data_IF_373806245976
#
_entry.id   IF_373806245976
#
_cell.length_a   1.000
_cell.length_b   1.000
_cell.length_c   1.000
_cell.angle_alpha   90.00
_cell.angle_beta   90.00
_cell.angle_gamma   90.00
#
_symmetry.space_group_name_H-M   'P 1'
#
loop_
_entity.id
_entity.type
_entity.pdbx_description
1 polymer ?
#
# COMPACT_ATOMS: atom_id res chain seq x y z
N UNK A 1 -16.81 19.46 0.28
CA UNK A 1 -17.11 18.40 -1.37
C UNK A 1 -18.20 17.31 -0.78
N UNK A 2 -18.07 16.77 -0.02
CA UNK A 2 -19.24 15.50 0.68
C UNK A 2 -20.68 15.76 0.46
N UNK A 3 -20.84 17.12 0.01
CA UNK A 3 -22.56 17.04 -0.24
C UNK A 3 -23.45 16.46 -1.16
N UNK A 4 -22.34 15.82 -1.96
CA UNK A 4 -23.64 14.86 -2.91
C UNK A 4 -23.59 13.54 -2.38
N UNK A 5 -22.97 13.21 -1.90
CA UNK A 5 -22.92 11.30 -1.31
C UNK A 5 -23.84 11.44 -0.15
N UNK A 6 -23.78 12.43 0.72
CA UNK A 6 -24.91 12.50 1.63
C UNK A 6 -26.19 12.83 1.24
N UNK A 7 -26.06 13.70 0.38
CA UNK A 7 -27.70 13.97 -0.14
C UNK A 7 -28.32 12.31 -1.03
N UNK A 8 -27.35 11.83 -1.64
CA UNK A 8 -27.83 10.56 -2.54
C UNK A 8 -28.00 9.40 -1.50
N UNK A 9 -27.53 9.91 -0.38
CA UNK A 9 -27.24 8.60 0.97
C UNK A 9 -28.96 9.05 1.52
N UNK A 10 -28.89 10.20 1.95
CA UNK A 10 -30.56 10.86 2.67
C UNK A 10 -31.75 9.98 1.41
N UNK A 11 -30.88 10.07 0.08
CA UNK A 11 -32.72 9.91 -1.26
C UNK A 11 -32.77 8.58 -0.79
N UNK A 12 -31.69 7.65 -1.02
CA UNK A 12 -31.60 6.36 -0.34
C UNK A 12 -32.53 6.12 -0.09
N UNK A 13 -32.28 6.41 1.56
CA UNK A 13 -32.88 6.05 2.83
C UNK A 13 -34.40 6.34 2.12
N UNK A 14 -34.98 7.30 2.16
CA UNK A 14 -36.28 7.63 1.53
C UNK A 14 -36.60 6.50 0.85
N UNK A 15 -35.81 6.21 -0.62
CA UNK A 15 -36.24 4.96 -1.26
C UNK A 15 -36.84 3.85 -0.42
N UNK A 16 -35.70 3.82 0.28
CA UNK A 16 -35.96 2.16 0.50
C UNK A 16 -36.31 1.77 1.93
N UNK A 17 -36.92 2.75 2.36
CA UNK A 17 -38.02 3.05 3.95
C UNK A 17 -39.38 2.22 3.72
N UNK A 18 -38.94 0.45 3.72
CA UNK A 18 -40.25 -0.33 3.83
C UNK A 18 -41.36 0.38 4.50
N UNK A 19 -41.19 1.07 5.89
CA UNK A 19 -42.20 1.08 6.58
C UNK A 19 -43.68 2.17 5.84
N UNK A 20 -43.20 3.00 4.53
CA UNK A 20 -44.38 3.99 4.12
C UNK A 20 -44.53 3.19 2.93
N UNK A 21 -45.64 3.14 2.19
CA UNK A 21 -46.22 2.68 0.89
C UNK A 21 -45.70 3.79 -0.11
N UNK A 22 -44.79 2.90 -1.32
CA UNK A 22 -44.53 3.35 -2.35
C UNK A 22 -44.98 4.98 -2.56
N UNK A 23 -45.62 5.26 -3.03
CA UNK A 23 -46.34 6.68 -3.21
C UNK A 23 -46.10 7.81 -2.02
N UNK A 24 -46.22 7.43 -1.46
CA UNK A 24 -45.76 8.44 0.23
C UNK A 24 -44.33 8.61 0.12
N UNK A 25 -43.15 8.20 -0.68
CA UNK A 25 -41.85 8.10 -0.87
C UNK A 25 -41.22 9.10 -2.01
N UNK A 26 -42.24 8.90 -2.96
CA UNK A 26 -41.83 9.30 -4.35
C UNK A 26 -41.50 10.81 -3.98
N UNK A 27 -42.56 11.70 -3.49
CA UNK A 27 -42.40 12.98 -3.46
C UNK A 27 -40.93 13.48 -2.80
N UNK A 28 -41.17 13.15 -1.58
CA UNK A 28 -39.99 13.35 -0.70
C UNK A 28 -38.57 13.40 -1.67
N UNK A 29 -38.69 11.85 -1.76
CA UNK A 29 -37.65 11.61 -2.61
C UNK A 29 -36.92 12.34 -3.87
N UNK A 30 -37.96 12.57 -4.95
CA UNK A 30 -37.59 13.58 -5.78
C UNK A 30 -37.41 15.09 -5.24
N UNK A 31 -37.78 15.24 -4.33
CA UNK A 31 -37.91 16.72 -3.28
C UNK A 31 -35.80 16.67 -3.08
N UNK A 32 -35.71 15.45 -2.34
CA UNK A 32 -34.50 15.81 -1.85
C UNK A 32 -32.99 15.47 -3.33
N UNK A 33 -33.59 14.21 -4.15
CA UNK A 33 -32.80 14.85 -5.61
C UNK A 33 -32.76 15.67 -5.91
N UNK A 34 -33.42 16.65 -6.25
CA UNK A 34 -33.67 17.82 -6.98
C UNK A 34 -32.97 18.86 -6.10
N UNK A 35 -32.26 18.55 -5.46
CA UNK A 35 -30.92 19.48 -4.17
C UNK A 35 -29.63 19.04 -5.02
N UNK A 36 -29.62 17.90 -5.68
CA UNK A 36 -28.14 17.61 -6.50
C UNK A 36 -27.92 18.31 -8.12
N UNK A 37 -27.10 19.08 -7.70
CA UNK A 37 -26.59 19.80 -8.71
C UNK A 37 -25.35 19.08 -9.80
N UNK A 38 -25.25 18.30 -11.08
CA UNK A 38 -24.57 17.38 -11.30
C UNK A 38 -23.50 18.69 -12.13
N UNK A 39 -23.01 20.22 -11.53
CA UNK A 39 -22.14 20.69 -12.23
C UNK A 39 -21.02 20.16 -12.48
N UNK A 40 -20.81 19.38 -12.05
CA UNK A 40 -19.27 18.66 -12.00
C UNK A 40 -19.13 16.99 -12.79
N UNK A 41 -20.10 16.17 -12.79
CA UNK A 41 -20.32 15.10 -13.80
C UNK A 41 -19.60 15.17 -14.99
N UNK A 42 -19.06 14.08 -15.70
CA UNK A 42 -18.58 14.08 -16.85
C UNK A 42 -20.02 13.92 -17.98
N UNK A 43 -19.90 14.50 -18.87
CA UNK A 43 -20.88 14.66 -19.95
C UNK A 43 -21.63 13.36 -20.33
N UNK A 44 -21.30 12.13 -20.14
CA UNK A 44 -21.69 11.02 -20.14
C UNK A 44 -22.68 10.61 -19.13
N UNK A 45 -21.80 11.00 -17.76
CA UNK A 45 -23.13 10.42 -16.48
C UNK A 45 -24.03 11.23 -16.61
N UNK A 46 -23.70 12.57 -16.54
CA UNK A 46 -24.92 13.46 -16.78
C UNK A 46 -26.16 13.27 -17.62
N UNK A 47 -26.11 12.59 -19.12
CA UNK A 47 -26.53 12.41 -20.05
C UNK A 47 -27.69 10.70 -19.50
N UNK A 48 -26.94 10.29 -18.69
CA UNK A 48 -27.13 8.77 -18.27
C UNK A 48 -27.94 8.91 -17.01
N UNK A 49 -28.16 9.73 -16.40
CA UNK A 49 -28.68 10.19 -15.18
C UNK A 49 -29.99 11.09 -15.57
N UNK A 50 -29.90 12.03 -16.84
CA UNK A 50 -31.41 12.43 -17.81
C UNK A 50 -32.05 10.90 -18.24
N UNK A 51 -31.39 10.57 -18.54
CA UNK A 51 -31.98 9.40 -19.26
C UNK A 51 -32.59 8.29 -18.23
N UNK A 52 -32.25 8.20 -16.94
CA UNK A 52 -32.84 6.96 -16.06
C UNK A 52 -34.07 8.59 -15.31
N UNK A 53 -34.50 9.35 -14.70
CA UNK A 53 -35.35 10.46 -14.20
C UNK A 53 -36.01 10.98 -15.62
N UNK A 54 -35.74 10.80 -17.31
CA UNK A 54 -36.93 11.57 -18.09
C UNK A 54 -38.31 10.32 -18.00
N UNK A 55 -38.10 9.22 -17.84
CA UNK A 55 -39.35 8.62 -17.52
C UNK A 55 -40.72 9.28 -16.16
N UNK A 56 -39.76 9.82 -15.19
CA UNK A 56 -40.44 10.42 -13.61
C UNK A 56 -41.10 10.95 -14.39
N UNK A 57 -40.92 11.99 -15.31
CA UNK A 57 -41.53 13.24 -15.18
C UNK A 57 -43.09 12.45 -16.46
N UNK A 58 -42.71 11.70 -16.99
CA UNK A 58 -43.89 10.79 -17.77
C UNK A 58 -45.30 10.60 -17.06
N UNK A 59 -44.60 9.50 -16.49
CA UNK A 59 -45.32 8.51 -14.97
C UNK A 59 -46.22 9.63 -14.40
N UNK A 60 -45.13 10.84 -13.74
CA UNK A 60 -46.42 11.99 -12.96
C UNK A 60 -47.47 12.89 -14.01
N UNK A 61 -47.11 13.30 -15.04
CA UNK A 61 -48.15 13.63 -16.16
C UNK A 61 -49.13 12.51 -16.57
N UNK A 62 -48.94 11.56 -16.77
CA UNK A 62 -50.15 10.32 -16.88
C UNK A 62 -50.93 10.26 -15.68
N UNK A 63 -50.62 10.42 -14.45
CA UNK A 63 -51.65 10.43 -13.33
C UNK A 63 -51.72 11.69 -13.07
N UNK A 64 -51.60 12.84 -13.48
CA UNK A 64 -51.64 14.28 -13.24
C UNK A 64 -51.62 14.50 -12.03
N UNK A 65 -50.10 14.29 -11.83
CA UNK A 65 -49.43 14.71 -9.80
C UNK A 65 -49.41 15.97 -10.35
N UNK A 66 -49.72 17.57 -9.99
CA UNK A 66 -49.93 18.12 -9.52
C UNK A 66 -49.74 19.19 -8.33
N UNK A 67 -49.96 18.79 -7.58
CA UNK A 67 -50.20 19.09 -6.14
C UNK A 67 -49.07 17.66 -5.18
N UNK A 68 -48.51 17.86 -3.74
CA UNK A 68 -48.00 16.85 -2.71
C UNK A 68 -49.27 15.87 -2.39
N UNK A 69 -50.50 16.14 -2.35
CA UNK A 69 -51.72 15.60 -2.50
C UNK A 69 -51.63 14.34 -3.38
N UNK A 70 -51.47 14.67 -4.62
CA UNK A 70 -52.19 14.16 -5.89
C UNK A 70 -51.02 12.45 -5.79
N UNK A 71 -50.09 12.54 -5.28
CA UNK A 71 -49.32 11.49 -5.03
C UNK A 71 -50.16 10.02 -4.74
N UNK A 72 -51.25 9.77 -4.39
CA UNK A 72 -52.39 9.03 -3.59
C UNK A 72 -52.67 8.38 -4.59
N UNK A 73 -52.93 9.07 -5.69
CA UNK A 73 -53.42 8.82 -7.08
C UNK A 73 -52.11 7.86 -7.80
N UNK A 74 -51.11 7.63 -7.91
CA UNK A 74 -49.86 6.59 -8.50
C UNK A 74 -50.27 5.44 -7.95
N UNK A 75 -50.29 4.12 -9.22
CA UNK A 75 -50.84 3.07 -8.54
C UNK A 75 -49.40 2.70 -8.36
N UNK A 76 -49.41 1.58 -7.50
CA UNK A 76 -48.40 0.88 -6.82
C UNK A 76 -47.22 0.07 -7.49
N UNK A 77 -47.58 0.54 -9.16
CA UNK A 77 -46.50 -0.20 -10.10
C UNK A 77 -46.12 0.79 -10.65
N UNK A 78 -47.13 2.23 -10.56
CA UNK A 78 -46.03 3.38 -11.24
C UNK A 78 -45.34 3.90 -9.91
N UNK A 79 -45.55 3.92 -8.81
CA UNK A 79 -44.62 4.74 -7.72
C UNK A 79 -43.06 3.48 -7.58
N UNK A 80 -43.73 2.30 -7.93
CA UNK A 80 -42.62 1.26 -7.66
C UNK A 80 -41.34 1.73 -8.96
N UNK A 81 -41.93 1.87 -10.23
CA UNK A 81 -40.98 2.18 -11.43
C UNK A 81 -40.25 3.76 -11.08
N UNK A 82 -41.24 4.91 -10.41
CA UNK A 82 -40.53 6.12 -9.74
C UNK A 82 -39.37 5.68 -8.73
N UNK A 83 -39.36 5.38 -7.99
CA UNK A 83 -38.62 5.00 -7.27
C UNK A 83 -37.35 3.84 -7.08
N UNK A 84 -37.51 2.73 -8.23
CA UNK A 84 -36.49 1.83 -8.82
C UNK A 84 -35.71 2.92 -9.80
N UNK A 85 -36.16 3.77 -10.99
CA UNK A 85 -35.21 5.12 -10.99
C UNK A 85 -34.93 6.08 -10.44
N UNK A 86 -35.37 6.72 -9.26
CA UNK A 86 -34.58 7.15 -8.31
C UNK A 86 -33.42 6.95 -7.79
N UNK A 87 -33.66 5.05 -7.61
CA UNK A 87 -32.43 4.67 -6.57
C UNK A 87 -31.72 4.35 -7.59
N UNK A 88 -31.54 3.99 -9.45
CA UNK A 88 -30.71 3.90 -10.19
C UNK A 88 -29.99 5.86 -10.77
N UNK A 89 -30.72 6.30 -10.69
CA UNK A 89 -29.90 7.89 -10.43
C UNK A 89 -28.94 8.52 -9.62
N UNK A 90 -29.33 7.63 -8.26
CA UNK A 90 -28.89 8.36 -7.07
C UNK A 90 -27.37 6.74 -7.18
N UNK A 91 -27.57 5.41 -7.24
CA UNK A 91 -26.18 4.86 -7.83
C UNK A 91 -25.48 5.30 -8.99
N UNK A 92 -25.75 6.14 -9.34
CA UNK A 92 -24.79 6.76 -10.97
C UNK A 92 -23.97 7.82 -9.94
N UNK A 93 -25.02 8.13 -8.73
CA UNK A 93 -24.15 9.63 -8.21
C UNK A 93 -23.23 9.20 -7.57
N UNK A 94 -23.51 8.00 -6.67
CA UNK A 94 -21.90 7.26 -5.78
C UNK A 94 -20.85 6.91 -6.72
N UNK A 95 -21.22 6.27 -7.92
CA UNK A 95 -20.36 5.50 -8.84
C UNK A 95 -19.30 6.92 -9.29
N UNK A 96 -19.94 8.35 -9.72
CA UNK A 96 -19.24 9.55 -9.95
C UNK A 96 -18.23 9.62 -9.04
N UNK A 97 -18.77 9.86 -7.70
CA UNK A 97 -17.89 10.53 -6.39
C UNK A 97 -16.59 9.71 -6.00
N UNK A 98 -17.08 8.34 -6.28
CA UNK A 98 -15.82 7.42 -6.03
C UNK A 98 -15.03 7.24 -7.33
N UNK A 99 -15.99 7.59 -8.74
CA UNK A 99 -14.49 7.84 -9.82
C UNK A 99 -13.69 8.81 -9.74
N UNK A 100 -14.39 10.01 -8.94
CA UNK A 100 -13.51 11.74 -8.68
C UNK A 100 -12.34 11.33 -7.33
N UNK A 101 -13.22 10.62 -6.88
CA UNK A 101 -12.06 10.81 -5.43
C UNK A 101 -11.22 9.25 -5.56
N UNK A 102 -11.20 8.62 -6.02
CA UNK A 102 -10.13 7.75 -6.81
C UNK A 102 -9.70 8.14 -7.63
N UNK A 103 -9.73 9.00 -8.56
CA UNK A 103 -8.87 10.08 -9.27
C UNK A 103 -7.92 10.47 -8.83
N UNK A 104 -8.71 10.93 -7.76
CA UNK A 104 -7.87 12.03 -6.70
C UNK A 104 -6.68 11.51 -5.88
N UNK A 105 -6.79 10.41 -5.57
CA UNK A 105 -5.95 9.60 -4.84
C UNK A 105 -4.99 9.16 -5.71
N UNK A 106 -5.34 8.79 -6.83
CA UNK A 106 -4.35 8.40 -8.12
C UNK A 106 -3.92 9.40 -8.79
N UNK A 107 -3.79 11.16 -8.40
CA UNK A 107 -2.93 12.18 -9.22
C UNK A 107 -2.52 12.72 -8.03
N UNK A 108 -2.23 12.24 -6.76
CA UNK A 108 -1.85 12.51 -5.92
C UNK A 108 -0.41 13.11 -6.03
N UNK A 109 0.63 12.38 -6.71
CA UNK A 109 2.13 13.06 -6.84
C UNK A 109 2.48 12.98 -5.77
N UNK A 110 3.20 14.51 -5.86
CA UNK A 110 3.57 15.04 -4.20
C UNK A 110 3.40 15.51 -3.27
N UNK A 111 1.76 15.92 -3.56
CA UNK A 111 0.94 16.57 -2.79
C UNK A 111 0.25 15.07 -1.96
N UNK A 112 -0.25 15.34 -0.50
CA UNK A 112 -0.88 14.19 0.44
C UNK A 112 -2.38 14.47 -0.12
N UNK A 113 -3.29 13.40 -0.67
CA UNK A 113 -4.06 13.74 -1.18
C UNK A 113 -5.60 13.77 0.38
N UNK A 114 -5.30 14.95 1.02
CA UNK A 114 -5.73 14.81 2.36
C UNK A 114 -7.68 14.45 2.73
N UNK A 115 -8.06 15.69 1.28
CA UNK A 115 -9.47 15.85 1.41
C UNK A 115 -9.80 14.44 0.45
N UNK A 116 -9.08 13.87 -0.18
CA UNK A 116 -10.01 12.70 -1.07
C UNK A 116 -9.95 11.76 0.35
N UNK A 117 -8.66 11.40 1.13
CA UNK A 117 -8.53 10.42 2.40
C UNK A 117 -9.64 10.66 3.17
N UNK A 118 -9.97 12.09 3.21
CA UNK A 118 -11.14 11.63 4.38
C UNK A 118 -12.61 11.84 3.98
N UNK A 119 -12.78 11.65 2.44
CA UNK A 119 -13.81 11.46 2.09
C UNK A 119 -14.20 10.22 1.99
N UNK A 120 -13.25 9.62 1.73
CA UNK A 120 -13.42 7.38 1.82
C UNK A 120 -13.92 7.42 3.51
N UNK A 121 -13.12 8.07 4.40
CA UNK A 121 -13.16 7.78 5.50
C UNK A 121 -14.70 7.92 6.20
N UNK A 122 -15.03 9.02 5.55
CA UNK A 122 -16.79 9.32 5.78
C UNK A 122 -17.28 8.61 5.09
N UNK A 123 -17.26 8.08 3.74
CA UNK A 123 -18.39 7.42 2.99
C UNK A 123 -17.44 5.87 2.73
N UNK A 124 -17.21 5.08 3.73
CA UNK A 124 -16.44 4.20 4.01
C UNK A 124 -17.49 2.94 3.25
N UNK A 125 -18.69 2.86 3.34
CA UNK A 125 -19.60 1.74 2.99
C UNK A 125 -19.76 1.74 1.43
N UNK A 126 -19.65 2.92 1.17
CA UNK A 126 -19.66 3.41 -0.66
C UNK A 126 -18.26 2.84 -0.99
N UNK A 127 -16.86 3.37 -0.75
CA UNK A 127 -15.61 3.47 -1.12
C UNK A 127 -15.37 2.61 -1.32
N UNK A 128 -15.26 1.76 -0.41
CA UNK A 128 -14.64 0.29 0.20
C UNK A 128 -14.55 -0.70 -1.16
N UNK A 129 -15.53 -0.78 -1.58
CA UNK A 129 -15.22 -1.52 -2.90
C UNK A 129 -14.62 -1.33 -4.23
N UNK A 130 -14.85 0.37 -4.25
CA UNK A 130 -13.54 0.54 -4.99
C UNK A 130 -12.45 0.69 -4.63
N UNK A 131 -11.45 0.76 -3.59
CA UNK A 131 -10.12 0.69 -3.03
C UNK A 131 -9.82 -0.72 -3.22
N UNK A 132 -10.62 -1.72 -2.54
CA UNK A 132 -10.37 -3.35 -3.12
C UNK A 132 -9.64 -3.73 -4.93
N UNK A 133 -10.95 -2.88 -5.46
CA UNK A 133 -11.13 -3.29 -7.33
C UNK A 133 -9.93 -2.35 -7.73
N UNK A 134 -9.57 -1.00 -7.00
CA UNK A 134 -7.69 -0.71 -7.30
C UNK A 134 -6.68 -1.22 -6.93
N UNK A 135 -7.03 -2.33 -5.65
CA UNK A 135 -5.73 -2.84 -5.73
C UNK A 135 -5.76 -4.08 -6.25
N UNK A 136 -7.00 -4.99 -6.29
CA UNK A 136 -6.97 -6.00 -7.51
C UNK A 136 -6.39 -5.79 -9.00
N UNK A 137 -6.32 -4.73 -9.38
CA UNK A 137 -6.49 -4.14 -10.90
C UNK A 137 -5.26 -4.23 -10.73
N UNK A 138 -4.82 -3.34 -9.50
CA UNK A 138 -2.85 -2.98 -9.90
C UNK A 138 -2.38 -4.44 -10.11
N UNK A 139 -2.09 -5.54 -8.97
CA UNK A 139 -2.10 -6.71 -9.03
C UNK A 139 -1.99 -7.47 -10.30
N UNK A 140 -3.37 -6.99 -10.76
CA UNK A 140 -3.42 -7.89 -12.30
C UNK A 140 -2.90 -6.96 -13.13
N UNK A 141 -2.50 -6.00 -13.24
CA UNK A 141 -1.84 -5.29 -14.20
C UNK A 141 -0.06 -5.57 -13.91
N UNK A 142 0.36 -5.81 -12.81
CA UNK A 142 1.84 -6.16 -12.43
C UNK A 142 2.08 -7.65 -13.15
N UNK A 143 1.22 -8.09 -12.63
CA UNK A 143 0.99 -9.68 -13.13
C UNK A 143 1.26 -9.73 -14.75
N UNK A 144 0.53 -9.07 -15.25
CA UNK A 144 0.23 -8.96 -16.75
C UNK A 144 1.71 -8.21 -17.65
N UNK A 145 2.78 -7.82 -16.66
CA UNK A 145 3.97 -7.08 -16.71
C UNK A 145 3.42 -5.93 -17.41
N UNK A 146 2.64 -5.12 -17.27
CA UNK A 146 2.73 -3.67 -18.09
C UNK A 146 2.98 -2.84 -16.68
N UNK A 147 3.55 -1.84 -16.94
CA UNK A 147 3.67 -0.79 -16.31
C UNK A 147 2.58 -0.16 -15.38
N UNK A 148 2.61 -0.41 -14.10
CA UNK A 148 1.24 0.37 -13.02
C UNK A 148 1.94 1.67 -13.03
N UNK A 149 0.67 2.78 -13.77
CA UNK A 149 0.58 4.50 -13.41
C UNK A 149 -0.07 4.85 -12.26
N UNK A 150 -0.96 3.89 -12.08
CA UNK A 150 -1.84 4.24 -10.66
C UNK A 150 -1.07 4.32 -9.49
N UNK A 151 -1.38 5.40 -8.53
CA UNK A 151 -1.40 5.66 -7.31
C UNK A 151 -1.98 5.19 -6.37
N UNK A 152 -3.39 4.68 -6.46
CA UNK A 152 -4.22 5.01 -5.88
C UNK A 152 -4.26 3.29 -5.20
N UNK A 153 -3.78 2.82 -5.69
CA UNK A 153 -3.80 1.19 -4.96
C UNK A 153 -2.85 0.87 -3.82
N UNK A 154 -1.52 2.22 -4.09
CA UNK A 154 -0.88 2.68 -2.61
C UNK A 154 -1.92 3.00 -1.72
N UNK A 155 -2.52 3.95 -1.65
CA UNK A 155 -3.13 4.59 -1.04
C UNK A 155 -4.14 3.76 -0.44
N UNK A 156 -5.03 3.05 -1.05
CA UNK A 156 -5.83 1.68 -0.64
C UNK A 156 -5.71 0.85 0.48
N UNK A 157 -4.55 0.81 0.12
CA UNK A 157 -3.48 -0.49 1.20
C UNK A 157 -3.83 0.26 3.06
N UNK A 158 -3.04 1.33 2.93
CA UNK A 158 -3.52 2.30 3.82
C UNK A 158 -5.20 2.23 4.23
N UNK A 159 -6.03 2.70 3.11
CA UNK A 159 -7.00 3.28 4.14
C UNK A 159 -8.09 1.90 4.22
N UNK A 160 -7.85 0.80 3.55
CA UNK A 160 -8.55 -0.77 3.84
C UNK A 160 -7.70 -1.18 5.69
N UNK A 161 -6.68 -0.82 5.60
CA UNK A 161 -5.81 -1.16 7.03
C UNK A 161 -6.53 -0.49 8.49
N UNK A 162 -6.12 1.02 8.01
CA UNK A 162 -6.46 1.89 9.11
C UNK A 162 -8.35 1.61 9.39
N UNK A 163 -9.22 1.43 8.39
CA UNK A 163 -10.56 1.06 8.72
C UNK A 163 -11.14 -0.40 9.21
N UNK A 164 -9.95 -0.83 9.31
CA UNK A 164 -10.05 -2.28 9.78
C UNK A 164 -11.33 -3.53 8.36
N UNK A 165 -11.15 -3.02 7.12
CA UNK A 165 -12.09 -3.87 6.47
C UNK A 165 -11.63 -5.39 5.97
N UNK A 166 -12.39 -6.26 6.68
CA UNK A 166 -11.84 -7.62 6.76
C UNK A 166 -12.39 -8.63 5.78
N UNK A 167 -13.38 -7.49 4.87
CA UNK A 167 -13.35 -8.16 3.23
C UNK A 167 -12.35 -7.63 2.03
N UNK A 168 -11.56 -7.02 2.76
CA UNK A 168 -10.07 -6.34 1.79
C UNK A 168 -9.20 -7.72 2.28
N UNK A 169 -8.93 -8.24 3.67
CA UNK A 169 -7.77 -9.44 3.83
C UNK A 169 -7.72 -10.06 3.08
N UNK A 170 -8.34 -11.23 2.24
CA UNK A 170 -7.58 -11.89 0.64
C UNK A 170 -6.99 -11.29 0.47
N UNK A 171 -7.17 -9.89 -0.19
CA UNK A 171 -6.82 -9.07 -1.35
C UNK A 171 -5.60 -8.43 -0.47
N UNK A 172 -5.48 -8.32 0.59
CA UNK A 172 -4.03 -7.59 0.95
C UNK A 172 -2.98 -8.99 1.09
N UNK A 173 -3.56 -10.18 1.69
CA UNK A 173 -2.50 -11.21 2.04
C UNK A 173 -2.16 -11.77 0.21
N UNK A 174 -3.05 -11.45 -0.69
CA UNK A 174 -2.57 -11.65 -1.92
C UNK A 174 -1.46 -11.30 -2.48
N UNK A 175 -1.30 -9.80 -2.26
CA UNK A 175 -0.55 -8.96 -2.24
C UNK A 175 0.76 -9.13 -1.91
N UNK A 176 1.03 -10.06 -0.95
CA UNK A 176 2.21 -10.15 0.05
C UNK A 176 3.05 -11.33 -0.61
N UNK A 177 1.93 -12.61 -1.48
CA UNK A 177 1.95 -13.68 -2.30
C UNK A 177 2.37 -13.38 -3.77
N UNK A 178 2.54 -11.95 -4.27
CA UNK A 178 2.88 -11.84 -5.33
C UNK A 178 4.64 -12.34 -5.04
N UNK A 179 4.45 -12.96 -6.95
CA UNK A 179 6.26 -13.72 -7.53
C UNK A 179 6.78 -12.74 -7.55
N UNK A 180 8.61 -12.80 -7.12
CA UNK A 180 9.64 -11.80 -7.71
C UNK A 180 9.32 -10.12 -6.84
N UNK A 181 9.56 -9.45 -7.58
CA UNK A 181 9.07 -7.88 -7.16
C UNK A 181 8.49 -7.25 -7.42
N UNK A 182 6.99 -8.46 -7.56
CA UNK A 182 5.75 -7.32 -8.36
C UNK A 182 4.70 -6.83 -7.07
N UNK A 183 5.64 -7.10 -5.64
CA UNK A 183 5.00 -6.32 -4.47
C UNK A 183 5.28 -4.52 -4.66
N UNK A 184 6.43 -4.96 -4.64
CA UNK A 184 7.23 -3.47 -4.94
C UNK A 184 6.79 -2.79 -6.37
N UNK A 185 6.39 -3.31 -7.16
CA UNK A 185 6.15 -2.90 -8.40
C UNK A 185 4.55 -1.75 -8.03
N UNK A 186 3.79 -2.73 -6.73
CA UNK A 186 2.58 -2.36 -6.48
C UNK A 186 2.77 -1.02 -5.30
N UNK A 187 3.41 -1.17 -4.46
CA UNK A 187 3.56 -0.59 -2.99
C UNK A 187 5.09 0.48 -3.16
N UNK A 188 6.02 0.37 -3.81
CA UNK A 188 7.30 1.10 -4.23
C UNK A 188 8.21 0.57 -2.97
N UNK A 189 8.99 1.71 -1.73
CA UNK A 189 9.79 0.94 -1.20
C UNK A 189 8.36 0.76 0.23
N UNK A 190 7.19 1.16 0.32
CA UNK A 190 6.24 0.62 1.15
C UNK A 190 6.17 -1.01 1.43
N UNK A 191 6.75 -1.66 0.27
CA UNK A 191 6.59 -3.41 0.12
C UNK A 191 7.14 -3.72 1.83
N UNK A 192 8.65 -3.10 1.85
CA UNK A 192 9.13 -3.59 3.05
C UNK A 192 8.56 -2.92 4.12
N UNK A 193 8.39 -1.82 4.14
CA UNK A 193 7.96 -1.36 5.78
C UNK A 193 6.73 -1.85 5.88
N UNK A 194 5.67 -1.89 5.31
CA UNK A 194 4.36 -2.23 5.94
C UNK A 194 3.85 -3.56 5.76
N UNK A 195 4.46 -4.75 5.18
CA UNK A 195 4.53 -6.52 5.33
C UNK A 195 4.15 -6.57 6.87
N UNK A 196 5.24 -6.42 7.76
CA UNK A 196 4.87 -7.02 9.12
C UNK A 196 3.90 -6.02 10.24
N UNK A 197 3.39 -4.76 10.05
CA UNK A 197 2.17 -4.52 10.43
C UNK A 197 0.82 -4.62 9.58
N UNK A 198 1.29 -4.68 8.45
CA UNK A 198 -0.54 -5.04 8.00
C UNK A 198 -0.90 -6.35 8.10
N UNK A 199 0.42 -7.64 7.56
CA UNK A 199 0.07 -9.10 8.04
C UNK A 199 -0.22 -9.78 9.30
N UNK A 200 0.01 -8.56 10.42
CA UNK A 200 -0.23 -8.92 11.87
C UNK A 200 -1.69 -8.61 12.39
N UNK A 201 -2.62 -8.00 10.77
CA UNK A 201 -3.94 -7.63 11.56
C UNK A 201 -4.08 -8.22 10.50
N UNK A 202 -4.05 -8.77 9.14
CA UNK A 202 -4.64 -9.36 8.44
C UNK A 202 -4.41 -11.07 8.60
N UNK A 203 -3.72 -11.77 9.13
CA UNK A 203 -3.54 -13.24 10.02
C UNK A 203 -4.70 -13.30 10.50
N UNK A 204 -5.23 -12.60 11.48
CA UNK A 204 -5.40 -12.66 12.83
C UNK A 204 -4.85 -13.55 13.95
N UNK A 205 -3.84 -13.43 14.06
CA UNK A 205 -2.63 -14.67 14.73
C UNK A 205 -2.59 -15.97 14.21
N UNK A 206 -2.88 -16.49 12.81
CA UNK A 206 -3.03 -17.37 12.11
C UNK A 206 -1.50 -17.48 11.46
N UNK A 207 -0.56 -17.42 12.26
CA UNK A 207 1.23 -17.88 11.57
C UNK A 207 1.29 -18.66 10.78
N UNK A 208 0.52 -19.53 10.50
CA UNK A 208 0.67 -20.36 9.37
C UNK A 208 0.46 -19.84 8.14
N UNK A 209 -0.01 -18.85 8.17
CA UNK A 209 -0.04 -18.05 6.47
C UNK A 209 1.23 -17.37 6.47
N UNK A 210 2.01 -17.01 7.25
CA UNK A 210 3.04 -16.18 7.68
C UNK A 210 4.37 -16.98 6.77
N UNK A 211 4.15 -18.21 7.76
CA UNK A 211 4.78 -19.25 7.21
C UNK A 211 4.72 -20.00 5.67
N UNK A 212 3.37 -19.57 5.33
CA UNK A 212 3.08 -19.99 3.92
C UNK A 212 3.59 -19.28 3.09
N UNK A 213 3.83 -18.05 3.36
CA UNK A 213 4.71 -16.73 2.53
C UNK A 213 6.03 -16.68 2.71
N UNK A 214 6.54 -17.16 3.77
CA UNK A 214 8.18 -17.28 4.11
C UNK A 214 8.93 -18.50 3.11
N UNK A 215 7.81 -19.52 3.09
CA UNK A 215 8.62 -20.59 2.43
C UNK A 215 8.70 -20.58 0.81
N UNK A 216 7.39 -19.68 -0.14
CA UNK A 216 7.34 -19.72 -0.89
C UNK A 216 8.51 -19.20 -1.41
N UNK A 217 9.23 -19.74 -2.52
CA UNK A 217 10.79 -18.84 -3.03
C UNK A 217 10.07 -18.54 -4.63
N UNK A 218 9.34 -18.50 -4.87
CA UNK A 218 8.86 -17.55 -5.46
C UNK A 218 8.19 -16.34 -5.41
N UNK A 219 8.36 -15.62 -3.98
CA UNK A 219 8.15 -14.43 -3.64
C UNK A 219 10.09 -14.00 -3.35
N UNK A 220 10.35 -12.97 -3.61
CA UNK A 220 11.47 -12.05 -3.62
C UNK A 220 12.02 -12.31 -2.28
N UNK A 221 12.96 -12.68 -1.63
CA UNK A 221 13.78 -12.83 -0.51
C UNK A 221 13.82 -11.65 -0.01
N UNK A 222 13.74 -10.27 0.16
CA UNK A 222 13.94 -9.04 0.99
C UNK A 222 12.05 -9.12 1.15
N UNK A 223 11.12 -9.53 0.61
CA UNK A 223 9.15 -9.56 0.99
C UNK A 223 9.38 -10.71 1.92
N UNK A 224 10.11 -11.98 1.65
CA UNK A 224 10.05 -13.02 2.45
C UNK A 224 10.62 -12.41 4.00
N UNK A 225 11.69 -11.70 3.96
CA UNK A 225 12.48 -11.01 5.26
C UNK A 225 11.26 -10.29 5.80
N UNK A 226 10.63 -9.06 4.79
CA UNK A 226 9.53 -8.55 5.65
C UNK A 226 8.43 -8.99 6.21
N UNK A 227 7.97 -9.65 5.64
CA UNK A 227 7.15 -10.86 6.41
C UNK A 227 7.60 -11.19 7.66
N UNK A 228 8.53 -11.82 7.91
CA UNK A 228 9.18 -12.39 9.54
C UNK A 228 8.63 -11.54 10.49
N UNK A 229 9.05 -10.07 10.29
CA UNK A 229 8.59 -9.15 10.91
C UNK A 229 7.90 -9.11 11.90
N UNK A 230 6.10 -9.61 10.61
CA UNK A 230 5.15 -10.13 11.70
C UNK A 230 5.12 -10.98 12.47
N UNK A 231 6.05 -11.74 12.88
CA UNK A 231 6.03 -12.47 14.24
C UNK A 231 6.28 -11.31 15.78
N UNK A 232 7.50 -10.51 15.65
CA UNK A 232 7.30 -9.07 16.44
C UNK A 232 6.61 -9.01 16.57
N UNK A 233 5.41 -8.42 15.38
CA UNK A 233 4.40 -7.67 16.27
C UNK A 233 3.47 -8.20 16.97
N UNK A 234 3.10 -9.57 15.99
CA UNK A 234 2.46 -10.51 17.02
C UNK A 234 2.74 -10.89 18.68
N UNK A 235 4.06 -11.24 18.78
CA UNK A 235 4.78 -11.32 19.65
C UNK A 235 4.42 -10.42 20.72
N UNK A 236 4.97 -8.97 20.13
CA UNK A 236 5.09 -7.76 21.11
C UNK A 236 2.74 -7.50 21.64
N UNK A 237 2.07 -7.67 20.81
CA UNK A 237 0.99 -7.00 20.90
C UNK A 237 0.31 -8.21 21.53
N UNK A 238 0.94 -9.43 22.41
CA UNK A 238 0.36 -10.79 22.87
C UNK A 238 -0.53 -11.55 22.04
N UNK A 239 -0.56 -11.37 20.61
CA UNK A 239 -1.22 -12.10 19.34
C UNK A 239 -0.87 -13.62 19.47
N UNK A 240 0.19 -13.88 19.98
CA UNK A 240 1.09 -15.13 19.86
C UNK A 240 2.03 -15.39 21.06
N UNK A 241 2.28 -17.14 21.31
CA UNK A 241 3.31 -16.90 22.64
C UNK A 241 4.79 -16.66 22.11
N UNK A 242 5.65 -15.90 22.54
CA UNK A 242 7.19 -15.66 22.28
C UNK A 242 7.73 -17.33 21.83
N UNK A 243 7.25 -18.31 22.43
CA UNK A 243 7.83 -19.68 22.06
C UNK A 243 7.47 -19.85 20.94
N UNK A 244 5.76 -19.82 20.73
CA UNK A 244 5.51 -20.23 19.10
C UNK A 244 6.12 -19.72 18.03
N UNK A 245 6.35 -18.17 18.36
CA UNK A 245 6.59 -17.65 17.17
C UNK A 245 8.56 -18.07 16.93
N UNK A 246 9.26 -18.36 17.88
CA UNK A 246 10.63 -18.89 18.40
C UNK A 246 10.46 -20.26 17.10
N UNK A 247 9.68 -21.38 17.79
CA UNK A 247 9.36 -22.57 17.34
C UNK A 247 9.56 -22.56 15.75
N UNK A 248 8.37 -21.45 15.18
CA UNK A 248 8.36 -21.47 13.64
C UNK A 248 9.81 -21.28 12.91
N UNK A 249 10.03 -20.10 13.67
CA UNK A 249 10.98 -19.53 12.79
C UNK A 249 12.38 -20.06 12.94
N UNK A 250 12.53 -21.19 14.15
CA UNK A 250 13.57 -22.28 14.23
C UNK A 250 13.60 -23.15 13.66
N UNK A 251 11.89 -23.71 13.11
CA UNK A 251 12.02 -24.62 12.11
C UNK A 251 12.28 -24.44 10.60
N UNK A 252 11.85 -22.98 10.33
CA UNK A 252 12.09 -22.12 9.08
C UNK A 252 13.73 -22.35 8.82
N UNK A 253 14.32 -22.08 9.93
CA UNK A 253 16.13 -22.11 9.95
C UNK A 253 16.37 -23.62 9.39
N UNK A 254 16.40 -24.51 10.27
CA UNK A 254 16.58 -25.38 9.66
C UNK A 254 16.00 -26.02 8.82
N UNK A 255 15.06 -25.89 8.10
CA UNK A 255 14.34 -26.40 6.33
C UNK A 255 15.63 -25.41 5.66
N UNK A 256 16.30 -24.18 5.61
CA UNK A 256 16.94 -23.45 5.09
C UNK A 256 17.99 -24.20 5.19
N UNK A 257 18.71 -24.25 6.32
CA UNK A 257 19.86 -25.20 6.48
C UNK A 257 20.26 -26.62 6.05
N UNK A 258 19.14 -27.47 5.68
CA UNK A 258 19.10 -28.71 5.06
C UNK A 258 18.78 -28.25 3.77
N UNK A 259 18.29 -27.53 3.62
CA UNK A 259 17.69 -27.20 1.78
C UNK A 259 18.93 -26.32 0.71
N UNK A 260 20.36 -25.47 2.32
CA UNK A 260 20.98 -24.70 1.02
C UNK A 260 20.27 -23.92 0.79
N UNK A 261 19.20 -22.85 1.54
CA UNK A 261 18.91 -22.16 1.13
C UNK A 261 19.24 -20.88 1.53
N UNK A 262 20.54 -19.92 1.29
CA UNK A 262 20.99 -19.14 1.69
C UNK A 262 19.88 -17.74 1.94
N UNK A 263 19.22 -17.98 0.86
CA UNK A 263 18.46 -16.46 0.62
C UNK A 263 17.96 -15.86 2.59
N UNK A 264 17.81 -16.84 3.29
CA UNK A 264 16.50 -16.41 4.19
C UNK A 264 17.44 -17.06 5.42
N UNK A 265 18.76 -17.53 5.61
CA UNK A 265 19.61 -18.20 6.78
C UNK A 265 19.57 -16.45 7.68
N UNK A 266 20.20 -15.79 6.71
CA UNK A 266 20.51 -14.08 7.77
C UNK A 266 19.52 -13.77 8.27
N UNK A 267 18.80 -13.68 7.65
CA UNK A 267 17.26 -13.18 8.13
C UNK A 267 16.58 -13.49 9.00
N UNK A 268 15.89 -14.98 9.04
CA UNK A 268 15.74 -16.27 10.41
C UNK A 268 16.81 -15.61 11.15
N UNK A 269 18.13 -15.73 10.93
CA UNK A 269 19.33 -15.37 12.36
C UNK A 269 18.82 -14.35 13.01
N UNK A 270 18.28 -13.32 11.98
CA UNK A 270 18.42 -12.11 13.11
C UNK A 270 17.21 -12.03 14.01
N UNK A 271 16.20 -12.64 13.31
CA UNK A 271 14.58 -12.70 13.95
C UNK A 271 14.59 -13.53 15.29
N UNK A 272 15.11 -14.45 15.12
CA UNK A 272 15.50 -15.67 16.50
C UNK A 272 16.28 -15.04 17.39
N UNK A 273 17.55 -13.78 17.05
CA UNK A 273 18.35 -12.71 17.80
C UNK A 273 17.38 -11.51 18.29
N UNK A 274 16.35 -11.76 17.84
CA UNK A 274 15.34 -9.73 18.17
C UNK A 274 14.89 -10.51 18.88
N UNK A 275 13.96 -12.39 19.11
CA UNK A 275 13.01 -12.47 19.71
C UNK A 275 13.81 -13.56 21.11
N UNK A 276 15.45 -12.75 21.05
CA UNK A 276 16.16 -13.65 22.26
C UNK A 276 15.86 -15.56 22.48
N UNK A 277 15.96 -15.85 21.27
CA UNK A 277 15.21 -17.41 20.95
C UNK A 277 16.79 -18.00 21.67
N UNK A 278 16.66 -18.88 23.39
CA UNK A 278 18.16 -19.40 23.34
C UNK A 278 18.04 -20.76 23.01
N UNK A 279 16.53 -21.64 22.60
CA UNK A 279 16.81 -22.37 21.41
C UNK A 279 17.03 -22.70 20.58
N UNK A 280 17.15 -21.52 19.81
CA UNK A 280 17.71 -21.80 18.52
C UNK A 280 19.62 -21.42 18.68
N UNK A 281 20.09 -21.36 19.47
CA UNK A 281 21.25 -20.80 19.61
C UNK A 281 22.41 -21.76 18.90
N UNK A 282 21.75 -23.40 19.35
CA UNK A 282 23.13 -24.32 18.73
C UNK A 282 22.69 -24.56 17.33
N UNK A 283 20.91 -24.12 16.66
CA UNK A 283 21.77 -24.30 15.62
C UNK A 283 22.08 -23.15 14.72
N UNK A 284 22.20 -22.04 14.91
CA UNK A 284 22.38 -20.69 15.14
C UNK A 284 24.53 -20.97 14.89
N UNK A 285 24.72 -21.44 15.76
CA UNK A 285 26.62 -21.87 16.06
C UNK A 285 26.50 -22.48 14.60
N UNK A 286 25.82 -23.67 14.21
CA UNK A 286 26.15 -24.10 13.47
C UNK A 286 26.09 -23.56 12.10
N UNK A 287 25.01 -23.09 11.80
CA UNK A 287 24.56 -21.75 10.45
C UNK A 287 26.20 -21.20 10.05
N UNK A 288 26.90 -20.34 11.67
CA UNK A 288 28.02 -19.84 11.14
C UNK A 288 29.18 -20.68 11.10
N UNK A 289 29.23 -21.97 11.88
CA UNK A 289 30.20 -22.72 11.02
C UNK A 289 30.12 -23.25 9.87
N UNK A 290 29.45 -23.23 9.46
CA UNK A 290 28.90 -23.85 8.26
C UNK A 290 29.70 -22.44 7.11
N UNK A 291 29.84 -21.53 7.54
CA UNK A 291 30.11 -20.50 6.63
C UNK A 291 28.48 -20.00 6.22
N UNK A 292 27.25 -20.39 6.85
CA UNK A 292 25.80 -19.86 5.62
C UNK A 292 25.07 -18.79 6.08
N UNK A 293 25.89 -18.27 6.87
CA UNK A 293 25.54 -16.69 7.17
C UNK A 293 26.21 -15.72 7.21
N UNK A 294 25.48 -14.35 6.75
CA UNK A 294 26.50 -13.23 6.03
C UNK A 294 27.33 -12.28 7.03
N UNK A 295 28.03 -12.21 7.59
CA UNK A 295 28.87 -11.89 8.70
C UNK A 295 28.62 -10.41 8.31
N UNK A 296 28.78 -9.81 7.21
CA UNK A 296 28.50 -8.60 7.07
C UNK A 296 26.85 -7.89 7.46
N UNK A 297 26.20 -8.36 7.65
CA UNK A 297 24.90 -8.17 8.08
C UNK A 297 24.55 -8.58 9.54
N UNK A 298 25.42 -9.86 10.27
CA UNK A 298 25.22 -9.91 11.80
C UNK A 298 26.26 -10.49 11.90
N UNK A 299 27.18 -10.57 13.20
CA UNK A 299 27.94 -11.28 14.22
C UNK A 299 27.45 -12.30 14.68
N UNK A 300 27.87 -13.39 14.68
CA UNK A 300 27.32 -14.12 16.20
C UNK A 300 27.69 -13.94 17.61
N UNK A 301 28.36 -13.10 18.13
CA UNK A 301 29.13 -12.33 19.10
C UNK A 301 27.39 -11.37 18.93
N UNK A 302 27.42 -10.91 18.74
CA UNK A 302 26.18 -9.92 18.52
C UNK A 302 24.62 -10.83 19.00
N UNK A 303 24.54 -11.83 18.16
CA UNK A 303 23.23 -12.53 18.67
C UNK A 303 23.54 -13.76 20.07
N UNK A 304 24.53 -13.82 20.15
CA UNK A 304 25.03 -14.23 21.40
C UNK A 304 24.74 -13.19 22.92
N UNK A 305 25.30 -12.13 22.77
CA UNK A 305 25.20 -11.09 23.60
C UNK A 305 23.15 -11.05 23.43
N UNK A 306 22.69 -10.98 22.45
CA UNK A 306 21.18 -10.46 22.50
C UNK A 306 20.33 -11.86 22.68
N UNK A 307 20.21 -12.94 22.67
CA UNK A 307 20.28 -14.24 23.65
C UNK A 307 20.25 -13.98 24.70
N UNK A 308 21.57 -13.67 25.14
CA UNK A 308 22.31 -13.75 27.07
C UNK A 308 20.95 -12.33 27.70
N UNK A 309 20.74 -11.55 26.80
CA UNK A 309 20.34 -10.43 27.58
C UNK A 309 18.68 -10.45 27.39
N UNK A 310 17.94 -11.27 27.38
CA UNK A 310 16.29 -11.07 26.65
C UNK A 310 15.91 -10.13 26.93
N UNK A 311 15.48 -9.39 28.41
CA UNK A 311 14.80 -8.43 28.75
C UNK A 311 15.64 -6.97 28.02
N UNK A 312 16.36 -6.95 27.57
CA UNK A 312 16.87 -5.53 27.56
C UNK A 312 16.87 -6.04 25.09
N UNK A 313 16.95 -6.75 25.28
CA UNK A 313 16.56 -7.55 23.53
C UNK A 313 15.27 -6.78 23.36
N UNK A 314 14.37 -7.87 23.95
CA UNK A 314 12.64 -7.74 23.61
C UNK A 314 12.70 -6.06 23.67
N UNK A 315 13.22 -5.81 24.89
CA UNK A 315 12.75 -4.26 25.17
C UNK A 315 12.93 -3.08 23.73
N UNK A 316 14.12 -3.68 23.86
CA UNK A 316 14.64 -2.89 22.05
C UNK A 316 14.00 -3.11 21.11
N UNK A 317 13.38 -4.70 20.82
CA UNK A 317 13.10 -5.02 19.51
C UNK A 317 11.75 -4.49 19.57
N UNK A 318 10.66 -4.62 20.76
CA UNK A 318 9.20 -3.95 20.66
C UNK A 318 9.45 -2.67 20.39
N UNK A 319 10.09 -1.70 21.49
CA UNK A 319 10.45 -0.27 20.95
C UNK A 319 10.47 0.29 20.01
N UNK A 320 11.61 -0.30 18.70
CA UNK A 320 12.12 -0.54 17.73
C UNK A 320 10.81 -0.85 16.36
N UNK A 321 9.55 -2.22 16.96
CA UNK A 321 9.00 -2.62 15.78
C UNK A 321 7.83 -1.72 15.07
N UNK A 322 7.20 -1.81 14.15
CA UNK A 322 6.60 -0.73 13.52
C UNK A 322 5.17 -1.26 14.18
N UNK A 323 3.90 -0.39 14.57
CA UNK A 323 3.13 -0.46 14.75
C UNK A 323 2.19 -1.73 13.99
N UNK A 324 1.08 -2.22 14.72
CA UNK A 324 0.20 -3.21 13.86
C UNK A 324 -0.33 -2.25 13.34
N UNK A 325 -1.14 -2.96 12.39
CA UNK A 325 -1.85 -1.98 11.52
C UNK A 325 -1.46 -0.30 10.90
N UNK A 326 -2.44 0.13 11.07
CA UNK A 326 -2.21 1.94 10.30
C UNK A 326 -3.27 2.61 11.31
N UNK A 327 -2.96 3.85 12.09
CA UNK A 327 -3.44 4.33 12.99
C UNK A 327 -4.47 5.42 12.72
N UNK A 328 -3.52 6.17 11.74
CA UNK A 328 -4.25 7.56 10.57
C UNK A 328 -3.70 7.06 9.53
N UNK A 329 -3.53 7.13 8.26
CA UNK A 329 -3.24 7.20 7.13
C UNK A 329 -2.79 8.82 6.77
N UNK A 330 -3.20 9.63 7.17
CA UNK A 330 -2.89 10.94 7.12
C UNK A 330 -1.45 11.34 7.78
N UNK A 331 -1.38 11.30 8.88
CA UNK A 331 -0.74 11.05 9.86
C UNK A 331 0.56 10.43 9.56
N UNK A 332 0.55 8.71 9.30
CA UNK A 332 1.79 8.06 8.56
C UNK A 332 2.30 8.62 7.52
N UNK A 333 1.17 8.65 6.76
CA UNK A 333 2.00 9.57 5.37
C UNK A 333 2.12 10.49 5.26
N UNK A 334 2.20 11.48 6.00
CA UNK A 334 2.58 12.89 6.01
C UNK A 334 3.95 12.74 6.42
N UNK A 335 5.08 12.03 7.09
CA UNK A 335 5.99 11.28 7.35
C UNK A 335 6.79 10.83 5.86
N UNK A 336 6.36 10.63 4.74
CA UNK A 336 6.89 9.98 4.18
C UNK A 336 7.69 10.73 2.97
N UNK A 337 8.52 10.45 2.18
CA UNK A 337 10.10 11.57 1.37
C UNK A 337 8.86 12.08 0.57
N UNK A 338 7.82 11.66 -0.22
CA UNK A 338 6.86 11.46 -1.27
C UNK A 338 6.27 13.15 -0.93
N UNK A 339 5.79 13.16 0.46
CA UNK A 339 4.84 14.00 0.73
C UNK A 339 5.61 14.94 2.05
N UNK A 340 7.06 14.49 2.58
CA UNK A 340 7.20 15.65 3.24
C UNK A 340 7.69 16.78 2.19
N UNK A 341 7.03 18.36 2.94
CA UNK A 341 7.51 19.33 2.04
C UNK A 341 8.85 19.62 3.13
N UNK A 342 9.89 19.33 1.86
CA UNK A 342 11.90 20.02 2.11
C UNK A 342 11.83 20.86 2.40
N UNK A 343 12.16 21.06 3.98
CA UNK A 343 12.39 22.53 4.80
C UNK A 343 13.23 23.44 3.32
N UNK A 344 11.94 24.36 3.24
CA UNK A 344 12.50 25.55 1.98
C UNK A 344 14.39 25.63 2.61
N UNK A 345 15.64 25.35 1.50
CA UNK A 345 16.78 25.70 2.06
C UNK A 345 16.98 27.18 1.80
N UNK A 346 17.15 28.07 2.51
CA UNK A 346 17.38 29.20 2.40
C UNK A 346 18.75 29.52 1.42
N UNK A 347 18.42 29.64 0.10
CA UNK A 347 19.37 30.17 -0.73
C UNK A 347 20.36 28.89 -1.26
N UNK A 348 20.62 28.27 -2.35
CA UNK A 348 21.71 27.79 -2.78
C UNK A 348 23.17 28.06 -2.09
N UNK A 349 23.53 27.53 -0.94
CA UNK A 349 24.75 27.86 -0.45
C UNK A 349 25.93 28.21 -1.48
N UNK A 350 26.54 29.01 -1.56
CA UNK A 350 27.56 29.78 -2.71
C UNK A 350 28.32 28.55 -2.56
N UNK A 351 28.61 28.68 -4.38
CA UNK A 351 29.19 27.55 -4.58
C UNK A 351 30.75 27.45 -3.68
N UNK A 352 31.25 26.93 -2.97
CA UNK A 352 32.37 26.72 -2.83
C UNK A 352 33.07 25.81 -3.78
N UNK A 353 33.67 26.40 -4.86
CA UNK A 353 34.97 25.35 -5.23
C UNK A 353 35.87 24.78 -4.22
N UNK A 354 35.35 23.61 -3.66
CA UNK A 354 36.47 23.11 -3.01
C UNK A 354 36.35 21.61 -3.19
N UNK A 355 37.21 20.72 -4.19
CA UNK A 355 37.85 20.06 -3.88
C UNK A 355 37.99 19.35 -3.01
N UNK A 356 37.33 18.41 -2.39
CA UNK A 356 38.14 17.69 -1.16
C UNK A 356 38.01 16.00 -1.28
N UNK A 357 38.78 15.04 -2.03
CA UNK A 357 38.30 13.89 -2.26
C UNK A 357 37.61 12.70 -1.15
N UNK A 358 36.86 11.90 -1.08
CA UNK A 358 36.49 10.91 -0.43
C UNK A 358 37.50 9.72 0.18
N UNK A 359 38.02 9.66 1.41
CA UNK A 359 38.56 8.86 1.59
C UNK A 359 38.12 7.01 1.45
N UNK A 360 38.09 6.13 0.30
CA UNK A 360 38.45 5.38 -0.06
C UNK A 360 38.92 4.05 0.45
N UNK A 361 39.04 3.29 1.66
CA UNK A 361 40.04 2.09 2.06
C UNK A 361 40.34 1.29 0.90
N UNK A 362 41.15 1.23 0.39
CA UNK A 362 41.50 0.13 -0.62
C UNK A 362 42.18 -0.91 0.17
N UNK A 363 41.74 -2.42 -0.08
CA UNK A 363 42.81 -3.81 0.65
C UNK A 363 44.18 -3.67 0.71
N UNK A 364 44.95 -3.45 1.30
CA UNK A 364 46.66 -3.00 1.48
C UNK A 364 46.70 -5.03 1.11
N UNK A 365 47.37 -4.38 -0.26
CA UNK A 365 48.90 -5.09 -0.29
C UNK A 365 49.65 -4.68 -1.03
N UNK A 366 51.10 -4.66 -0.42
CA UNK A 366 52.62 -4.77 -0.96
C UNK A 366 52.56 -3.41 -1.64
N UNK A 367 53.91 -2.57 -0.83
CA UNK A 367 54.90 -1.59 -1.16
C UNK A 367 55.77 -2.09 -2.12
N UNK A 368 55.56 -1.27 -3.52
CA UNK A 368 57.22 -1.02 -4.59
C UNK A 368 56.74 0.30 -5.19
N UNK A 369 57.90 1.00 -4.13
CA UNK A 369 58.52 2.33 -5.05
C UNK A 369 58.82 2.03 -6.51
N UNK A 370 57.51 2.97 -7.72
CA UNK A 370 58.00 3.41 -8.92
C UNK A 370 57.83 4.30 -9.36
N UNK A 371 58.21 4.84 -10.74
CA UNK A 371 57.66 6.38 -11.17
C UNK A 371 56.64 6.50 -12.06
N UNK A 372 55.85 7.03 -11.21
CA UNK A 372 54.69 7.69 -11.79
C UNK A 372 54.87 7.56 -13.17
N UNK A 373 53.82 7.26 -14.55
CA UNK A 373 53.98 7.88 -15.52
C UNK A 373 53.61 9.47 -16.20
N UNK A 374 54.06 10.34 -16.65
CA UNK A 374 54.33 11.18 -16.83
C UNK A 374 53.45 11.10 -17.84
N UNK A 375 51.79 11.64 -18.19
CA UNK A 375 51.54 12.02 -19.85
C UNK A 375 52.43 13.21 -20.17
N UNK A 376 53.02 13.39 -21.24
CA UNK A 376 53.56 14.05 -22.05
C UNK A 376 52.46 14.76 -23.28
N UNK A 377 51.62 15.84 -23.47
CA UNK A 377 50.77 16.67 -23.94
C UNK A 377 49.21 16.68 -23.63
N UNK A 378 48.56 17.40 -24.38
CA UNK A 378 47.26 18.09 -24.25
C UNK A 378 46.07 16.91 -24.13
N UNK A 379 45.32 16.58 -23.45
CA UNK A 379 44.69 15.54 -23.13
C UNK A 379 43.44 15.28 -24.71
N UNK A 380 43.90 14.42 -25.75
CA UNK A 380 42.94 14.29 -26.67
C UNK A 380 41.49 14.10 -26.33
N UNK A 381 40.86 15.01 -26.97
CA UNK A 381 39.02 14.65 -26.12
C UNK A 381 37.95 13.54 -27.13
N UNK A 382 37.31 13.35 -26.47
CA UNK A 382 36.68 12.28 -27.32
C UNK A 382 35.93 12.77 -28.46
N UNK A 383 35.88 11.85 -29.51
CA UNK A 383 35.40 12.02 -30.70
C UNK A 383 36.64 13.15 -32.02
N UNK A 384 37.72 12.99 -30.89
CA UNK A 384 38.78 13.84 -32.11
C UNK A 384 39.47 12.64 -33.02
N UNK A 385 40.38 13.36 -33.83
CA UNK A 385 41.02 12.40 -34.69
C UNK A 385 42.17 11.33 -33.87
N UNK A 386 42.28 10.53 -33.86
CA UNK A 386 42.84 9.68 -32.87
C UNK A 386 44.17 9.52 -33.36
N UNK A 387 44.83 10.20 -32.55
CA UNK A 387 46.44 10.29 -32.48
C UNK A 387 47.23 9.32 -33.73
N UNK A 388 47.21 7.84 -33.07
CA UNK A 388 47.52 6.75 -34.04
C UNK A 388 47.57 6.84 -35.56
N UNK A 389 46.88 7.95 -36.03
CA UNK A 389 47.07 8.34 -37.45
C UNK A 389 46.20 7.36 -38.07
N UNK A 390 45.41 6.80 -37.97
CA UNK A 390 44.31 5.69 -38.43
C UNK A 390 42.71 6.32 -38.65
N UNK A 391 43.19 7.53 -38.71
CA UNK A 391 42.21 7.97 -39.46
C UNK A 391 40.06 8.28 -38.88
N UNK A 392 40.20 7.43 -37.62
CA UNK A 392 39.14 7.02 -36.72
C UNK A 392 39.31 8.13 -35.54
N UNK A 393 37.81 8.62 -35.48
CA UNK A 393 37.95 9.38 -33.86
C UNK A 393 38.16 8.30 -32.68
N UNK A 394 38.72 9.40 -31.64
CA UNK A 394 39.32 8.68 -30.25
C UNK A 394 38.02 8.78 -29.33
N UNK A 395 37.81 7.35 -28.77
CA UNK A 395 36.42 6.61 -27.91
C UNK A 395 36.49 7.52 -26.69
#
# INVERSE_FOLDING_TARGET
MSDIIDKAQATLEIVEDSSLPAWQRVSPALSELSGLTFSDLAPAKKQEFERQLAPVNVILADHRIETLDAYERLSNSAAADILSRIQAAVRLCFESEAERIMSELDSAGRKLPVEAIKEVRAHRDILVPYLIASLENAMSTVRDRKELDEEASFFAVFLLVEMEIEEAYPVLLDLFRLPGTLTEQVLGDGAHDLAGSILAVCSRGDISIIDEIIADRNIDMFQRWSVMHTYINLVRDKTIDRQQAINSLLHQLQVCIRDDDHDLITPLVCELGDLAAEDALETIRVAFERGLVDESVVSLESIESEIASPSETLDRTFGNCCPTGISDTIDDLSWWASFREEPSHPGKPPEISSVVPRPHFTLRDHATTGPGTIRVGAKVGRNDPCPCGSGKKYK
#
